data_IF_923807950348
#
_entry.id   IF_923807950348
#
_cell.length_a   1.000
_cell.length_b   1.000
_cell.length_c   1.000
_cell.angle_alpha   90.00
_cell.angle_beta   90.00
_cell.angle_gamma   90.00
#
_symmetry.space_group_name_H-M   'P 1'
#
loop_
_entity.id
_entity.type
_entity.pdbx_description
1 polymer ?
#
# COMPACT_ATOMS: atom_id res chain seq x y z
N UNK A 1 5.45 28.52 23.97
CA UNK A 1 5.09 27.49 22.50
C UNK A 1 5.30 26.37 23.57
N UNK A 2 4.44 25.38 24.10
CA UNK A 2 4.71 24.48 24.58
C UNK A 2 4.63 22.96 23.26
N UNK A 3 5.61 22.37 23.19
CA UNK A 3 5.82 21.50 21.89
C UNK A 3 5.02 20.11 22.52
N UNK A 4 4.47 19.71 21.35
CA UNK A 4 3.02 18.83 21.83
C UNK A 4 4.45 17.39 21.65
N UNK A 5 4.69 17.03 22.87
CA UNK A 5 5.41 15.93 22.69
C UNK A 5 3.99 14.84 22.44
N UNK A 6 4.16 13.86 21.48
CA UNK A 6 3.65 12.76 20.92
C UNK A 6 4.02 11.59 21.51
N UNK A 7 3.68 11.61 22.77
CA UNK A 7 3.74 10.48 23.87
C UNK A 7 2.62 9.46 23.56
N UNK A 8 2.97 8.59 22.40
CA UNK A 8 1.95 7.34 21.49
C UNK A 8 2.19 6.23 22.12
N UNK A 9 1.73 5.54 22.53
CA UNK A 9 2.07 4.04 23.27
C UNK A 9 0.44 3.21 23.41
N UNK A 10 0.20 2.33 22.96
CA UNK A 10 0.89 1.11 21.75
C UNK A 10 -0.50 0.78 20.85
N UNK A 11 0.06 0.45 19.24
CA UNK A 11 -0.39 0.55 18.39
C UNK A 11 -1.63 1.95 17.80
N UNK A 12 -1.21 2.52 17.48
CA UNK A 12 -1.82 3.15 16.56
C UNK A 12 -2.58 2.26 15.70
N UNK A 13 -3.76 2.63 15.62
CA UNK A 13 -4.39 2.11 13.74
C UNK A 13 -4.26 2.60 12.80
N UNK A 14 -3.48 2.11 11.74
CA UNK A 14 -3.68 3.22 10.39
C UNK A 14 -5.54 3.37 10.24
N UNK A 15 -5.56 4.62 9.57
CA UNK A 15 -6.83 5.23 9.38
C UNK A 15 -6.81 5.23 7.85
N UNK A 16 -6.03 4.73 6.76
CA UNK A 16 -6.22 4.58 6.11
C UNK A 16 -5.28 3.70 5.27
N UNK A 17 -5.81 2.59 4.25
CA UNK A 17 -5.16 1.74 3.30
C UNK A 17 -5.06 1.59 2.29
N UNK A 18 -4.07 1.67 1.59
CA UNK A 18 -3.60 1.07 -0.10
C UNK A 18 -3.26 0.11 -0.73
N UNK A 19 -4.50 -0.08 -1.31
CA UNK A 19 -4.03 -1.86 -1.81
C UNK A 19 -3.56 -1.82 -3.14
N UNK A 20 -2.57 -2.11 -3.49
CA UNK A 20 -2.12 -2.10 -4.69
C UNK A 20 -2.15 -3.33 -5.77
N UNK A 21 -3.32 -3.82 -5.89
CA UNK A 21 -3.55 -4.74 -6.28
C UNK A 21 -2.79 -5.57 -7.68
N UNK A 22 -2.08 -4.97 -8.63
CA UNK A 22 -1.58 -5.22 -9.79
C UNK A 22 -0.51 -3.87 -10.19
N UNK A 23 0.74 -3.96 -10.56
CA UNK A 23 1.59 -2.75 -11.35
C UNK A 23 0.85 -2.72 -13.05
N UNK A 24 0.34 -3.80 -13.43
CA UNK A 24 -0.13 -3.36 -14.41
C UNK A 24 -1.40 -2.62 -15.64
N UNK A 25 -0.33 -1.74 -15.99
CA UNK A 25 -1.49 -0.58 -16.16
C UNK A 25 -1.05 -0.35 -18.04
N UNK A 26 -1.78 -0.48 -19.01
CA UNK A 26 -1.68 -0.19 -20.15
C UNK A 26 -1.22 1.23 -20.33
N UNK A 27 -1.41 2.28 -19.41
CA UNK A 27 -0.81 3.70 -19.53
C UNK A 27 0.77 4.28 -19.58
N UNK A 28 1.32 4.55 -20.58
CA UNK A 28 2.61 5.35 -20.42
C UNK A 28 3.28 6.56 -19.64
N UNK A 29 2.31 7.35 -18.47
CA UNK A 29 2.33 8.70 -17.78
C UNK A 29 3.52 9.12 -17.45
N UNK A 30 3.99 9.80 -17.86
CA UNK A 30 5.48 10.40 -17.71
C UNK A 30 5.87 11.02 -16.13
N UNK A 31 4.17 11.11 -15.50
CA UNK A 31 4.30 10.81 -13.82
C UNK A 31 3.22 9.86 -13.13
N UNK A 32 3.74 8.77 -13.13
CA UNK A 32 2.91 7.36 -12.29
C UNK A 32 3.97 7.81 -11.54
N UNK A 33 3.65 6.85 -9.99
CA UNK A 33 3.79 6.70 -9.25
C UNK A 33 4.10 5.02 -9.14
N UNK A 34 3.42 4.35 -10.02
CA UNK A 34 4.14 3.09 -10.15
C UNK A 34 5.57 2.87 -10.75
N UNK A 35 5.85 1.88 -10.80
CA UNK A 35 7.69 1.36 -11.12
C UNK A 35 7.59 1.24 -12.35
N UNK A 36 9.14 1.93 -12.86
CA UNK A 36 9.13 1.91 -14.14
C UNK A 36 9.66 0.92 -14.81
N UNK A 37 10.28 -0.41 -13.92
CA UNK A 37 10.57 -1.89 -13.85
C UNK A 37 9.22 -2.99 -13.41
N UNK A 38 8.30 -2.47 -14.17
CA UNK A 38 7.09 -3.80 -13.48
C UNK A 38 7.17 -4.95 -13.74
N UNK A 39 7.93 -4.93 -15.12
CA UNK A 39 7.72 -6.42 -15.11
C UNK A 39 8.76 -7.44 -14.45
N UNK A 40 9.38 -6.94 -13.45
CA UNK A 40 10.29 -7.63 -12.60
C UNK A 40 9.04 -7.91 -11.16
N UNK A 41 8.02 -7.64 -11.03
CA UNK A 41 6.76 -7.88 -10.25
C UNK A 41 5.88 -9.07 -10.75
N UNK A 42 6.17 -9.89 -10.93
CA UNK A 42 4.85 -11.10 -11.30
C UNK A 42 3.68 -11.83 -10.56
N UNK A 43 4.25 -11.78 -8.86
CA UNK A 43 3.51 -12.16 -8.37
C UNK A 43 2.30 -11.49 -7.66
N UNK A 44 0.68 -11.64 -7.90
CA UNK A 44 0.25 -11.02 -7.35
C UNK A 44 -0.71 -11.90 -6.41
N UNK A 45 -1.47 -11.40 -5.05
CA UNK A 45 -2.04 -11.90 -4.21
C UNK A 45 -3.03 -13.00 -4.88
N UNK A 46 -2.95 -14.35 -4.34
CA UNK A 46 -4.61 -14.65 -4.26
C UNK A 46 -6.16 -13.98 -3.97
N UNK A 47 -7.10 -14.06 -4.83
CA UNK A 47 -8.01 -13.82 -3.93
C UNK A 47 -8.36 -14.71 -2.43
N UNK A 48 -8.01 -15.57 -2.00
CA UNK A 48 -7.83 -16.46 -0.91
C UNK A 48 -7.30 -15.11 0.19
N UNK A 49 -5.94 -14.48 -0.40
CA UNK A 49 -4.78 -14.04 0.36
C UNK A 49 -5.37 -12.73 0.53
N UNK A 50 -5.75 -12.00 -0.53
CA UNK A 50 -6.66 -10.72 -0.15
C UNK A 50 -7.81 -10.70 0.58
N UNK A 51 -8.69 -11.25 0.88
CA UNK A 51 -9.48 -11.81 1.56
C UNK A 51 -8.87 -11.95 3.11
N UNK A 52 -8.19 -12.95 3.15
CA UNK A 52 -7.26 -12.95 4.49
C UNK A 52 -6.70 -11.78 5.08
N UNK A 53 -6.26 -11.01 4.25
CA UNK A 53 -5.64 -9.75 4.47
C UNK A 53 -6.83 -8.60 5.12
N UNK A 54 -7.75 -8.65 4.24
CA UNK A 54 -8.58 -7.54 4.44
C UNK A 54 -9.41 -7.91 6.11
N UNK A 55 -9.86 -8.97 6.72
CA UNK A 55 -9.97 -9.62 8.21
C UNK A 55 -9.24 -9.40 9.29
N UNK A 56 -7.95 -9.01 8.90
CA UNK A 56 -7.47 -8.29 10.06
C UNK A 56 -7.83 -6.42 10.99
#
# INVERSE_FOLDING_TARGET
MATVGLEASSQARPLWLLAELTYRCPLQCPYCSNPVEMAKYKNELSTDDWIRVMQQ
#
